data_IF_425923421762
#
_entry.id   IF_425923421762
#
_cell.length_a   1.000
_cell.length_b   1.000
_cell.length_c   1.000
_cell.angle_alpha   90.00
_cell.angle_beta   90.00
_cell.angle_gamma   90.00
#
_symmetry.space_group_name_H-M   'P 1'
#
loop_
_entity.id
_entity.type
_entity.pdbx_description
1 polymer ?
#
# COMPACT_ATOMS: atom_id res chain seq x y z
N UNK A 1 -47.52 38.01 18.22
CA UNK A 1 -47.03 39.05 18.74
C UNK A 1 -45.55 39.28 18.10
N UNK A 2 -45.92 40.15 16.71
CA UNK A 2 -45.83 40.93 15.89
C UNK A 2 -44.51 41.67 16.60
N UNK A 3 -43.55 42.48 15.60
CA UNK A 3 -43.62 43.14 14.43
C UNK A 3 -42.35 43.31 13.92
N UNK A 4 -42.05 42.82 12.77
CA UNK A 4 -42.38 44.11 11.28
C UNK A 4 -40.88 45.06 11.73
N UNK A 5 -39.96 45.55 10.72
CA UNK A 5 -40.07 46.11 10.02
C UNK A 5 -38.66 46.17 9.11
N UNK A 6 -38.31 46.85 7.68
CA UNK A 6 -38.31 47.59 6.99
C UNK A 6 -37.40 48.51 7.39
N UNK A 7 -36.04 48.59 6.21
CA UNK A 7 -36.37 49.38 5.07
C UNK A 7 -35.35 50.67 4.87
N UNK A 8 -34.21 50.42 4.38
CA UNK A 8 -34.25 51.18 3.51
C UNK A 8 -33.10 51.59 2.41
N UNK A 9 -33.50 52.00 1.03
CA UNK A 9 -33.11 51.83 -0.14
C UNK A 9 -31.98 53.19 0.34
N UNK A 10 -30.76 53.80 -0.45
CA UNK A 10 -30.49 54.69 -0.92
C UNK A 10 -29.46 54.51 -2.09
N UNK A 11 -30.39 55.36 -3.48
CA UNK A 11 -29.54 54.97 -4.70
C UNK A 11 -28.37 56.23 -3.88
N UNK A 12 -27.52 56.70 -4.95
CA UNK A 12 -27.24 57.85 -5.90
C UNK A 12 -25.82 57.37 -6.63
N UNK A 13 -25.67 57.10 -7.66
CA UNK A 13 -25.45 58.24 -8.80
C UNK A 13 -24.04 58.47 -9.15
N UNK A 14 -23.43 57.66 -10.13
CA UNK A 14 -23.02 58.27 -11.48
C UNK A 14 -21.61 59.45 -11.25
N UNK A 15 -20.67 59.11 -12.04
CA UNK A 15 -19.88 60.10 -12.74
C UNK A 15 -19.32 59.01 -13.75
N UNK A 16 -18.97 58.97 -15.02
CA UNK A 16 -17.90 59.16 -16.42
C UNK A 16 -17.00 59.76 -15.98
N UNK A 17 -15.78 59.21 -15.89
CA UNK A 17 -14.18 59.97 -17.24
C UNK A 17 -13.66 58.51 -17.93
N UNK A 18 -13.91 58.60 -19.42
CA UNK A 18 -13.30 58.34 -20.31
C UNK A 18 -11.95 58.38 -20.04
N UNK A 19 -10.76 57.20 -20.39
CA UNK A 19 -9.67 57.39 -20.37
C UNK A 19 -9.01 56.43 -21.56
N UNK A 20 -8.73 56.23 -22.42
CA UNK A 20 -7.82 55.27 -23.72
C UNK A 20 -6.83 55.06 -23.04
N UNK A 21 -6.07 54.20 -23.83
CA UNK A 21 -4.86 53.43 -24.30
C UNK A 21 -4.34 52.05 -24.32
N UNK A 22 -5.12 51.26 -25.44
CA UNK A 22 -3.99 50.33 -25.54
C UNK A 22 -2.83 49.63 -25.12
N UNK A 23 -2.36 48.77 -25.00
CA UNK A 23 -1.37 47.79 -25.88
C UNK A 23 -1.79 46.75 -25.50
N UNK A 24 -1.88 45.59 -26.43
CA UNK A 24 -1.60 44.07 -26.48
C UNK A 24 -0.32 43.52 -25.80
N UNK A 25 -0.76 42.37 -25.35
CA UNK A 25 -0.52 41.14 -25.25
C UNK A 25 -1.08 40.19 -25.68
N UNK A 26 -0.83 39.60 -27.07
CA UNK A 26 -1.44 38.15 -27.58
C UNK A 26 -0.90 37.10 -26.15
N UNK A 27 -1.83 36.45 -25.81
CA UNK A 27 -1.97 35.47 -25.34
C UNK A 27 -2.76 34.59 -26.13
N UNK A 28 -1.64 33.71 -26.90
CA UNK A 28 -2.36 33.00 -27.91
C UNK A 28 -2.89 31.66 -26.82
N UNK A 29 -4.39 31.99 -26.69
CA UNK A 29 -4.97 30.78 -26.54
C UNK A 29 -5.33 29.68 -27.26
N UNK A 30 -4.64 28.55 -27.47
CA UNK A 30 -4.73 27.15 -28.20
C UNK A 30 -5.25 26.53 -27.64
N UNK A 31 -6.61 26.89 -28.45
CA UNK A 31 -8.03 25.88 -28.43
C UNK A 31 -7.78 24.67 -29.31
N UNK A 32 -7.39 23.72 -28.01
CA UNK A 32 -7.04 22.37 -28.32
C UNK A 32 -8.33 21.36 -28.63
N UNK A 33 -8.50 21.10 -29.98
CA UNK A 33 -9.66 20.74 -31.07
C UNK A 33 -9.18 18.99 -30.50
N UNK A 34 -10.36 18.44 -29.82
CA UNK A 34 -10.45 17.20 -30.00
C UNK A 34 -10.95 16.21 -31.19
N UNK A 35 -9.80 16.02 -31.80
CA UNK A 35 -9.84 15.23 -32.87
C UNK A 35 -8.37 14.68 -32.78
N UNK A 36 -8.40 13.29 -32.35
CA UNK A 36 -7.16 11.97 -33.00
C UNK A 36 -6.65 11.11 -31.71
N UNK A 37 -7.27 9.96 -32.24
CA UNK A 37 -7.10 8.57 -31.57
C UNK A 37 -5.55 8.69 -31.27
N UNK A 38 -5.27 9.31 -30.18
CA UNK A 38 -3.40 9.08 -30.25
C UNK A 38 -3.42 8.03 -28.60
N UNK A 39 -3.36 6.89 -29.24
CA UNK A 39 -2.47 5.49 -28.65
C UNK A 39 -1.21 5.71 -27.94
N UNK A 40 -1.22 7.03 -27.29
CA UNK A 40 0.03 7.21 -26.10
C UNK A 40 0.07 6.41 -25.21
N UNK A 41 0.70 5.50 -25.25
CA UNK A 41 1.63 4.60 -23.63
C UNK A 41 2.22 5.72 -23.21
N UNK A 42 1.62 6.96 -22.28
CA UNK A 42 2.18 8.20 -21.72
C UNK A 42 2.19 7.37 -19.88
N UNK A 43 3.46 6.59 -19.87
CA UNK A 43 4.49 6.24 -18.81
C UNK A 43 4.27 7.30 -17.85
N UNK A 44 2.80 7.21 -16.81
CA UNK A 44 3.28 7.69 -15.88
C UNK A 44 3.91 6.97 -15.16
N UNK A 45 5.28 7.69 -14.13
CA UNK A 45 6.23 7.39 -13.43
C UNK A 45 5.19 6.56 -12.30
N UNK A 46 3.90 6.46 -11.72
CA UNK A 46 3.32 6.69 -11.15
C UNK A 46 1.84 5.96 -11.10
N UNK A 47 2.18 5.12 -12.39
CA UNK A 47 1.06 3.99 -12.71
C UNK A 47 0.19 3.25 -12.19
N UNK A 48 -1.14 3.46 -11.54
CA UNK A 48 -1.64 2.27 -10.81
C UNK A 48 -1.38 0.48 -11.09
N UNK A 49 -0.86 -0.31 -9.91
CA UNK A 49 -0.93 -1.26 -9.87
C UNK A 49 -1.77 -2.03 -10.79
N UNK A 50 -1.51 -2.78 -12.35
CA UNK A 50 -2.44 -3.78 -12.68
C UNK A 50 -2.66 -4.32 -11.82
N UNK A 51 -4.30 -5.07 -11.81
CA UNK A 51 -4.87 -5.81 -11.18
C UNK A 51 -4.25 -7.14 -11.81
N UNK A 52 -3.66 -8.03 -10.10
CA UNK A 52 -3.35 -9.61 -10.05
C UNK A 52 -1.65 -9.61 -10.59
N UNK A 53 -1.28 -8.47 -10.67
CA UNK A 53 0.42 -8.25 -10.79
C UNK A 53 1.03 -8.23 -9.21
N UNK A 54 2.27 -8.67 -9.23
CA UNK A 54 3.11 -7.98 -7.79
C UNK A 54 3.01 -6.91 -7.45
N UNK A 55 2.89 -6.12 -8.21
CA UNK A 55 2.83 -4.73 -7.81
C UNK A 55 1.11 -4.43 -6.84
N UNK A 56 0.65 -5.06 -7.30
CA UNK A 56 -1.23 -4.59 -6.92
C UNK A 56 -0.93 -5.75 -5.56
N UNK A 57 -0.44 -6.83 -5.45
CA UNK A 57 -0.56 -7.34 -3.67
C UNK A 57 0.56 -6.66 -3.21
N UNK A 58 1.74 -6.01 -3.61
CA UNK A 58 2.32 -5.20 -2.68
C UNK A 58 1.98 -4.13 -1.99
N UNK A 59 1.40 -2.77 -2.85
CA UNK A 59 0.69 -2.00 -2.95
C UNK A 59 -0.39 -1.82 -2.89
N UNK A 60 -1.24 -2.20 -3.06
CA UNK A 60 -2.84 -2.29 -3.02
C UNK A 60 -3.29 -3.31 -1.49
N UNK A 61 -2.96 -4.93 -1.56
CA UNK A 61 -3.42 -5.76 -0.56
C UNK A 61 -2.20 -5.57 0.79
N UNK A 62 -0.88 -5.70 0.50
CA UNK A 62 -0.28 -5.33 1.48
C UNK A 62 0.71 -6.89 1.62
N UNK A 63 1.79 -6.95 1.51
CA UNK A 63 2.53 -8.57 2.09
C UNK A 63 3.14 -8.40 3.55
N UNK A 64 3.12 -7.62 4.09
CA UNK A 64 3.38 -7.95 5.23
C UNK A 64 2.72 -7.45 6.81
N UNK A 65 3.26 -8.51 7.59
CA UNK A 65 1.87 -8.55 8.73
C UNK A 65 3.19 -8.38 9.98
N UNK A 66 2.81 -7.34 11.10
CA UNK A 66 3.74 -7.23 12.25
C UNK A 66 2.94 -8.05 13.51
N UNK A 67 4.38 -8.33 14.29
CA UNK A 67 3.89 -8.88 15.79
C UNK A 67 4.63 -8.23 16.96
N UNK A 68 4.14 -8.61 18.44
CA UNK A 68 4.59 -7.46 19.47
C UNK A 68 5.69 -8.37 19.90
N UNK A 69 6.44 -7.77 20.79
CA UNK A 69 7.80 -8.58 21.03
C UNK A 69 7.40 -10.00 21.97
N UNK A 70 7.70 -10.97 20.78
CA UNK A 70 7.82 -12.43 21.68
C UNK A 70 6.90 -13.13 21.30
N UNK A 71 5.67 -12.17 20.37
CA UNK A 71 4.35 -12.89 20.57
C UNK A 71 4.73 -13.61 18.53
N UNK A 72 3.98 -14.44 18.81
CA UNK A 72 3.37 -15.16 17.27
C UNK A 72 1.92 -15.05 16.93
N UNK A 73 1.14 -14.58 18.04
CA UNK A 73 0.06 -14.15 17.61
C UNK A 73 -0.87 -13.68 16.67
N UNK A 74 -1.43 -13.28 15.88
CA UNK A 74 -1.78 -12.14 14.64
C UNK A 74 -2.30 -11.27 15.50
N UNK A 75 -2.01 -9.84 15.16
CA UNK A 75 -3.21 -8.62 15.46
C UNK A 75 -4.31 -8.54 14.89
N UNK A 76 -5.37 -8.51 15.06
CA UNK A 76 -6.61 -7.62 14.27
C UNK A 76 -6.03 -6.97 13.44
N UNK A 77 -5.08 -6.04 12.98
CA UNK A 77 -4.59 -5.46 11.85
C UNK A 77 -4.08 -6.09 10.95
N UNK A 78 -3.33 -7.15 11.41
CA UNK A 78 -2.38 -8.53 11.13
C UNK A 78 -3.38 -9.18 10.15
N UNK A 79 -4.30 -9.53 11.02
CA UNK A 79 -5.32 -10.84 10.39
C UNK A 79 -6.45 -10.14 9.34
N UNK A 80 -6.83 -8.33 9.62
CA UNK A 80 -7.27 -7.85 8.57
C UNK A 80 -6.42 -7.91 7.38
N UNK A 81 -5.11 -7.43 7.30
CA UNK A 81 -4.39 -7.66 6.02
C UNK A 81 -3.92 -9.16 5.31
N UNK A 82 -4.04 -10.15 6.35
CA UNK A 82 -4.15 -11.52 5.67
C UNK A 82 -5.53 -12.11 5.01
N UNK A 83 -6.76 -11.52 5.56
CA UNK A 83 -7.69 -11.59 4.98
C UNK A 83 -7.89 -10.83 3.43
N UNK A 84 -7.53 -10.13 3.18
CA UNK A 84 -7.22 -9.31 2.44
C UNK A 84 -6.40 -10.30 1.28
N UNK A 85 -4.94 -10.78 1.78
CA UNK A 85 -4.28 -11.37 0.92
C UNK A 85 -5.03 -13.09 0.58
N UNK A 86 -5.75 -13.42 1.59
CA UNK A 86 -6.02 -14.77 1.19
C UNK A 86 -7.40 -14.64 -0.08
N UNK A 87 -8.46 -13.35 0.18
CA UNK A 87 -8.90 -12.81 -0.64
C UNK A 87 -8.40 -12.88 -2.45
N UNK A 88 -6.90 -12.31 -2.04
CA UNK A 88 -6.72 -11.74 -3.38
C UNK A 88 -5.94 -13.21 -4.17
N UNK A 89 -5.04 -14.20 -3.20
CA UNK A 89 -4.21 -15.17 -3.72
C UNK A 89 -5.89 -16.36 -4.12
N UNK A 90 -6.89 -16.40 -3.90
CA UNK A 90 -7.86 -17.00 -3.99
C UNK A 90 -8.12 -16.55 -5.39
N UNK A 91 -8.36 -15.38 -5.87
CA UNK A 91 -8.42 -14.86 -7.36
C UNK A 91 -7.35 -14.68 -8.17
N UNK A 92 -6.01 -15.45 -7.72
CA UNK A 92 -4.85 -15.55 -8.86
C UNK A 92 -4.53 -17.00 -8.41
N UNK A 93 -4.74 -17.90 -8.86
CA UNK A 93 -4.39 -19.25 -8.40
C UNK A 93 -2.91 -19.70 -9.13
N UNK A 94 -2.47 -18.73 -9.68
CA UNK A 94 -1.29 -19.12 -10.16
C UNK A 94 0.22 -18.82 -9.57
N UNK A 95 -0.25 -17.97 -8.22
CA UNK A 95 1.10 -18.02 -7.93
C UNK A 95 0.98 -18.95 -6.64
N UNK A 96 2.49 -19.15 -6.55
CA UNK A 96 2.51 -19.66 -5.01
C UNK A 96 3.15 -18.86 -4.72
N UNK A 97 3.88 -18.76 -2.92
CA UNK A 97 3.90 -18.09 -1.88
C UNK A 97 5.06 -18.54 -1.39
N UNK A 98 6.04 -17.71 -0.76
CA UNK A 98 6.76 -18.17 0.57
C UNK A 98 6.39 -17.30 1.83
N UNK A 99 6.37 -17.62 2.47
CA UNK A 99 6.32 -16.77 3.85
C UNK A 99 7.89 -16.30 4.84
N UNK A 100 7.78 -15.47 4.97
CA UNK A 100 9.31 -15.44 5.21
C UNK A 100 8.90 -14.73 6.47
N UNK A 101 9.04 -15.36 7.78
CA UNK A 101 9.51 -14.95 9.10
C UNK A 101 10.89 -14.49 9.68
N UNK A 102 10.78 -13.29 10.67
CA UNK A 102 11.58 -12.49 11.26
C UNK A 102 11.05 -12.24 12.31
N UNK A 103 12.51 -11.49 13.52
CA UNK A 103 12.80 -11.14 14.57
C UNK A 103 13.29 -9.87 14.37
N UNK A 104 13.54 -9.40 15.98
CA UNK A 104 14.20 -8.25 15.84
C UNK A 104 15.32 -8.77 16.72
N UNK A 105 16.73 -8.05 16.44
CA UNK A 105 17.90 -8.32 16.51
C UNK A 105 18.44 -8.99 18.46
N UNK A 106 17.03 -8.90 19.16
CA UNK A 106 17.61 -9.21 20.99
C UNK A 106 17.36 -10.92 20.63
N UNK A 107 18.19 -11.10 21.38
CA UNK A 107 18.35 -12.93 22.06
C UNK A 107 19.05 -13.21 21.04
N UNK A 108 19.23 -15.10 21.21
CA UNK A 108 20.20 -15.76 20.60
C UNK A 108 19.56 -15.71 19.20
N UNK A 109 20.52 -16.43 17.85
CA UNK A 109 19.96 -16.84 16.88
C UNK A 109 19.21 -17.87 17.05
N UNK A 110 19.60 -18.50 17.73
CA UNK A 110 18.51 -20.13 17.39
C UNK A 110 17.43 -19.65 17.78
N UNK A 111 17.07 -19.07 18.98
CA UNK A 111 16.06 -18.51 19.32
C UNK A 111 14.94 -17.51 18.41
N UNK A 112 15.43 -16.28 17.82
CA UNK A 112 15.14 -15.48 16.95
C UNK A 112 14.87 -16.97 15.47
N UNK A 113 15.71 -17.69 15.28
CA UNK A 113 15.05 -18.34 14.20
C UNK A 113 14.24 -19.60 14.42
N UNK A 114 13.77 -19.84 15.53
CA UNK A 114 12.20 -20.91 15.96
C UNK A 114 11.18 -19.55 16.00
N UNK A 115 11.66 -18.27 16.60
CA UNK A 115 10.24 -17.22 16.72
C UNK A 115 9.96 -16.54 15.24
N UNK A 116 11.10 -16.83 14.40
CA UNK A 116 10.62 -16.30 12.86
C UNK A 116 9.91 -17.51 12.41
N UNK A 117 9.98 -18.71 12.64
CA UNK A 117 9.61 -19.83 12.25
C UNK A 117 7.88 -20.25 12.63
N UNK A 118 7.71 -19.95 13.91
CA UNK A 118 6.52 -19.67 14.63
C UNK A 118 5.64 -18.62 13.95
N UNK A 119 5.91 -17.40 13.42
CA UNK A 119 5.39 -16.40 12.89
C UNK A 119 4.81 -16.56 11.29
N UNK A 120 5.81 -17.66 10.63
CA UNK A 120 5.44 -17.85 9.44
C UNK A 120 4.45 -19.05 9.41
N UNK A 121 4.45 -19.35 10.64
CA UNK A 121 3.65 -20.96 10.76
C UNK A 121 1.91 -20.12 10.67
N UNK A 122 1.92 -19.22 11.82
CA UNK A 122 0.82 -18.27 11.90
C UNK A 122 0.11 -17.75 10.88
N UNK A 123 0.61 -17.18 10.23
CA UNK A 123 0.42 -16.62 8.87
C UNK A 123 -0.09 -17.83 7.53
N UNK A 124 0.77 -18.90 7.89
CA UNK A 124 0.57 -20.25 6.99
C UNK A 124 -0.88 -20.75 7.28
N UNK A 125 -1.21 -21.16 8.45
CA UNK A 125 -2.18 -21.24 8.78
C UNK A 125 -3.62 -20.56 8.77
N UNK A 126 -3.75 -19.41 9.19
CA UNK A 126 -4.48 -18.39 8.81
C UNK A 126 -4.95 -18.37 7.08
N UNK A 127 -3.77 -18.39 6.39
CA UNK A 127 -4.06 -18.11 4.87
C UNK A 127 -5.07 -19.37 4.37
N UNK A 128 -4.48 -20.96 4.99
CA UNK A 128 -4.74 -22.34 4.81
C UNK A 128 -6.59 -21.69 5.13
N UNK A 129 -6.55 -21.59 6.57
CA UNK A 129 -8.03 -21.93 7.20
C UNK A 129 -8.72 -20.92 6.09
N UNK A 130 -8.43 -19.88 5.42
CA UNK A 130 -8.77 -18.92 4.37
C UNK A 130 -9.20 -19.20 3.30
N UNK A 131 -9.03 -20.92 2.82
CA UNK A 131 -8.98 -21.01 1.87
C UNK A 131 -8.04 -21.23 0.42
N UNK A 132 -6.62 -20.75 1.18
CA UNK A 132 -5.47 -20.76 0.16
C UNK A 132 -4.95 -22.23 0.46
N UNK A 133 -4.98 -22.97 -0.51
CA UNK A 133 -4.28 -24.08 -0.85
C UNK A 133 -2.49 -24.45 -0.18
N UNK A 134 -2.82 -25.21 1.09
CA UNK A 134 -1.52 -25.17 1.50
C UNK A 134 0.06 -25.80 0.61
N UNK A 135 -0.61 -26.45 -0.62
CA UNK A 135 0.74 -26.63 -1.16
C UNK A 135 1.38 -25.83 -1.70
N UNK A 136 0.78 -24.60 -2.27
CA UNK A 136 0.86 -23.43 -2.28
C UNK A 136 1.78 -22.09 -1.52
N UNK A 137 1.89 -22.61 -0.51
CA UNK A 137 2.56 -22.29 0.77
C UNK A 137 3.62 -22.95 1.46
N UNK A 138 5.16 -21.74 1.53
CA UNK A 138 5.84 -22.53 1.51
C UNK A 138 6.23 -21.43 3.18
N UNK A 139 7.14 -21.84 3.83
CA UNK A 139 7.52 -21.13 5.02
C UNK A 139 9.30 -21.06 5.08
N UNK A 140 9.72 -20.09 5.26
CA UNK A 140 10.94 -19.62 5.71
C UNK A 140 11.34 -19.23 6.96
N UNK A 141 12.25 -19.43 8.00
CA UNK A 141 12.86 -18.59 8.91
C UNK A 141 14.13 -17.85 8.64
N UNK A 142 14.14 -16.84 8.33
CA UNK A 142 15.67 -15.62 8.72
C UNK A 142 16.33 -15.15 10.04
N UNK A 143 14.94 -15.52 11.15
CA UNK A 143 15.49 -15.07 11.95
C UNK A 143 15.61 -13.11 12.28
N UNK A 144 16.95 -13.12 12.56
CA UNK A 144 16.78 -11.90 12.75
C UNK A 144 18.09 -11.28 11.71
N UNK A 145 18.61 -12.50 10.88
CA UNK A 145 19.43 -12.17 10.25
C UNK A 145 19.65 -11.24 8.67
N UNK A 146 18.29 -11.08 8.86
CA UNK A 146 17.82 -9.76 7.32
C UNK A 146 16.99 -8.88 7.62
N UNK A 147 17.69 -8.21 8.83
CA UNK A 147 16.52 -6.54 9.35
C UNK A 147 16.45 -5.84 8.51
N UNK A 148 15.26 -4.91 8.13
CA UNK A 148 14.85 -4.13 7.13
C UNK A 148 14.98 -2.31 8.04
N UNK A 149 15.54 -2.43 9.48
CA UNK A 149 15.40 -1.38 10.02
C UNK A 149 16.94 -1.71 10.96
N UNK A 150 18.10 -0.96 11.20
CA UNK A 150 18.82 -1.71 11.81
C UNK A 150 19.43 -0.15 12.52
N UNK A 151 19.23 -0.09 13.87
CA UNK A 151 19.33 0.45 15.14
C UNK A 151 19.43 -0.18 16.26
N UNK A 152 19.45 0.63 17.26
CA UNK A 152 19.42 -0.30 18.42
C UNK A 152 18.00 0.14 19.92
N UNK A 153 16.52 0.53 19.04
CA UNK A 153 15.26 1.45 19.26
C UNK A 153 14.49 0.26 19.32
N UNK A 154 13.02 0.89 19.36
CA UNK A 154 11.81 0.19 19.26
C UNK A 154 11.36 0.54 18.50
N UNK A 155 12.04 1.57 17.63
CA UNK A 155 11.20 1.81 16.14
C UNK A 155 11.76 1.07 15.04
N UNK A 156 12.93 0.34 15.45
CA UNK A 156 13.72 -0.24 14.49
C UNK A 156 13.19 -2.04 14.82
N UNK A 157 13.09 -2.38 15.81
CA UNK A 157 12.86 -3.15 16.36
C UNK A 157 11.57 -3.90 15.99
N UNK A 158 10.80 -2.93 16.34
CA UNK A 158 8.99 -2.81 15.34
C UNK A 158 8.85 -3.38 14.11
N UNK A 159 9.53 -2.81 13.45
CA UNK A 159 9.51 -2.55 11.79
C UNK A 159 10.13 -4.41 11.50
N UNK A 160 11.07 -5.21 12.40
CA UNK A 160 11.92 -6.60 12.09
C UNK A 160 10.82 -7.36 12.82
N UNK A 161 10.08 -7.03 13.53
CA UNK A 161 9.25 -8.04 13.89
C UNK A 161 8.35 -8.36 13.13
N UNK A 162 8.11 -9.03 12.06
CA UNK A 162 7.26 -9.24 10.90
C UNK A 162 7.13 -10.70 9.93
N UNK A 163 5.97 -10.87 9.61
CA UNK A 163 6.18 -12.03 8.93
C UNK A 163 5.53 -11.06 7.30
N UNK A 164 6.29 -12.31 6.02
CA UNK A 164 6.30 -10.76 4.94
C UNK A 164 6.14 -12.20 4.11
N UNK A 165 4.81 -11.97 3.03
CA UNK A 165 4.03 -13.12 2.17
C UNK A 165 4.39 -12.45 0.79
N UNK A 166 5.79 -13.52 0.26
CA UNK A 166 6.46 -13.07 -1.45
C UNK A 166 5.80 -14.05 -2.39
N UNK A 167 5.21 -13.68 -3.13
CA UNK A 167 4.75 -13.81 -4.05
C UNK A 167 6.17 -14.56 -4.81
N UNK A 168 5.79 -15.96 -5.72
CA UNK A 168 7.03 -16.76 -6.40
C UNK A 168 5.93 -16.77 -7.48
N UNK A 169 6.67 -16.07 -8.51
CA UNK A 169 6.24 -16.15 -10.40
C UNK A 169 6.44 -17.71 -10.93
N UNK A 170 6.26 -18.34 -11.09
CA UNK A 170 6.28 -19.84 -11.65
C UNK A 170 7.39 -19.85 -12.70
N UNK A 171 8.28 -20.83 -12.23
CA UNK A 171 9.49 -20.70 -12.61
C UNK A 171 11.36 -20.02 -11.98
N UNK A 172 11.02 -19.80 -10.79
CA UNK A 172 12.38 -19.43 -10.50
C UNK A 172 12.52 -19.20 -8.96
N UNK A 173 12.34 -20.80 -8.59
CA UNK A 173 13.04 -20.96 -7.18
C UNK A 173 14.66 -20.50 -7.46
N UNK A 174 14.62 -19.09 -6.89
CA UNK A 174 15.98 -18.33 -6.97
C UNK A 174 17.10 -19.20 -5.49
N UNK A 175 17.44 -20.01 -5.69
CA UNK A 175 18.54 -20.80 -4.99
C UNK A 175 19.16 -19.46 -4.77
N UNK A 176 20.04 -18.71 -3.30
CA UNK A 176 20.92 -17.88 -3.17
C UNK A 176 21.54 -18.11 -2.11
#
# INVERSE_FOLDING_TARGET
MLATTAGRRWLCMAALVAGTLSLGACAANKELQPDGALNGSGSSKYGTATPGSQRDFTQNVGDIVYFSTDQTDLTPEGSAILAKQAQWLNQYPQYTITIEGHADERGTREYNIALGAKRATSVRNYLSQNGVNASRIRTISYGKERPVAVCNDISCWSQNRRAQTVLNTGGQVSQR
#
